data_IF_499666581674
#
_entry.id   IF_499666581674
#
_cell.length_a   1.000
_cell.length_b   1.000
_cell.length_c   1.000
_cell.angle_alpha   90.00
_cell.angle_beta   90.00
_cell.angle_gamma   90.00
#
_symmetry.space_group_name_H-M   'P 1'
#
loop_
_entity.id
_entity.type
_entity.pdbx_description
1 polymer ?
#
# COMPACT_ATOMS: atom_id res chain seq x y z
N UNK A 1 4.30 15.99 4.50
CA UNK A 1 4.52 15.32 3.55
C UNK A 1 3.85 15.05 2.33
N UNK A 2 4.71 14.78 1.19
CA UNK A 2 3.88 14.61 -0.05
C UNK A 2 4.52 12.90 -0.22
N UNK A 3 3.62 12.18 -0.91
CA UNK A 3 3.71 10.55 -0.93
C UNK A 3 3.55 10.81 -2.72
N UNK A 4 4.58 10.43 -3.27
CA UNK A 4 4.86 10.15 -4.62
C UNK A 4 5.18 8.46 -5.14
N UNK A 5 4.40 8.31 -5.88
CA UNK A 5 4.08 6.77 -6.43
C UNK A 5 5.02 6.70 -7.98
N UNK A 6 5.65 5.61 -7.87
CA UNK A 6 5.80 5.22 -8.96
C UNK A 6 4.97 4.71 -9.95
N UNK A 7 5.51 4.85 -11.17
CA UNK A 7 4.29 4.10 -12.16
C UNK A 7 4.23 2.91 -12.10
N UNK A 8 5.36 2.03 -12.00
CA UNK A 8 5.23 0.60 -11.44
C UNK A 8 4.07 0.66 -10.27
N UNK A 9 4.15 1.58 -9.33
CA UNK A 9 3.83 0.98 -7.87
C UNK A 9 2.53 1.21 -7.86
N UNK A 10 2.03 2.09 -8.70
CA UNK A 10 0.51 2.64 -8.87
C UNK A 10 -0.11 1.27 -10.00
N UNK A 11 0.55 0.93 -11.14
CA UNK A 11 -0.28 -0.47 -11.53
C UNK A 11 0.06 -1.54 -11.02
N UNK A 12 0.83 -1.61 -9.86
CA UNK A 12 0.99 -3.28 -8.88
C UNK A 12 -0.71 -2.81 -8.17
N UNK A 13 -0.71 -1.52 -7.35
CA UNK A 13 -1.69 -1.08 -6.61
C UNK A 13 -3.23 -1.60 -7.48
N UNK A 14 -3.17 -0.84 -8.86
CA UNK A 14 -4.77 -1.42 -9.19
C UNK A 14 -4.85 -2.86 -9.78
N UNK A 15 -3.89 -3.41 -10.25
CA UNK A 15 -3.82 -4.57 -10.45
C UNK A 15 -4.35 -5.76 -9.35
N UNK A 16 -3.94 -5.49 -8.27
CA UNK A 16 -4.11 -5.87 -6.71
C UNK A 16 -5.67 -5.71 -6.43
N UNK A 17 -6.34 -4.42 -6.87
CA UNK A 17 -8.01 -4.34 -6.73
C UNK A 17 -8.17 -4.76 -7.73
N UNK A 18 -7.72 -5.11 -8.79
CA UNK A 18 -8.72 -5.58 -9.98
C UNK A 18 -8.86 -7.44 -9.61
N UNK A 19 -7.91 -7.62 -9.05
CA UNK A 19 -7.64 -9.15 -8.46
C UNK A 19 -8.72 -9.57 -7.73
N UNK A 20 -8.75 -8.63 -6.26
CA UNK A 20 -9.68 -8.68 -5.41
C UNK A 20 -11.17 -8.78 -5.91
N UNK A 21 -11.56 -7.78 -7.04
CA UNK A 21 -12.70 -7.84 -7.27
C UNK A 21 -12.76 -8.97 -8.03
N UNK A 22 -12.37 -9.37 -9.01
CA UNK A 22 -11.99 -10.38 -9.66
C UNK A 22 -12.61 -11.77 -9.09
N UNK A 23 -11.67 -12.10 -8.09
CA UNK A 23 -11.81 -13.06 -7.02
C UNK A 23 -12.87 -13.72 -5.97
N UNK A 24 -12.79 -12.55 -5.99
CA UNK A 24 -13.28 -12.12 -4.75
C UNK A 24 -15.05 -11.27 -4.26
N UNK A 25 -14.73 -10.06 -3.95
CA UNK A 25 -15.52 -9.23 -4.11
C UNK A 25 -15.03 -7.50 -3.75
N UNK A 26 -16.42 -6.84 -4.80
CA UNK A 26 -16.04 -5.21 -4.42
C UNK A 26 -15.64 -4.79 -2.75
N UNK A 27 -16.09 -5.34 -1.84
CA UNK A 27 -15.92 -4.91 -0.37
C UNK A 27 -14.50 -5.47 0.18
N UNK A 28 -14.32 -6.36 -0.62
CA UNK A 28 -12.55 -6.87 -0.39
C UNK A 28 -11.95 -6.24 -0.99
N UNK A 29 -12.43 -5.58 -2.16
CA UNK A 29 -10.99 -4.58 -2.92
C UNK A 29 -11.25 -3.07 -1.82
N UNK A 30 -12.39 -2.70 -1.65
CA UNK A 30 -12.73 -1.78 -0.81
C UNK A 30 -12.14 -1.87 0.43
N UNK A 31 -12.11 -2.53 1.33
CA UNK A 31 -11.49 -2.90 2.30
C UNK A 31 -9.65 -2.95 2.13
N UNK A 32 -9.13 -3.24 1.56
CA UNK A 32 -7.85 -3.03 0.89
C UNK A 32 -7.17 -1.73 0.10
N UNK A 33 -8.10 -1.04 -0.21
CA UNK A 33 -8.09 0.46 -0.58
C UNK A 33 -8.09 1.12 1.13
N UNK A 34 -8.94 0.81 1.74
CA UNK A 34 -8.81 1.43 3.03
C UNK A 34 -7.64 1.10 4.57
N UNK A 35 -7.24 0.07 4.09
CA UNK A 35 -5.98 -0.36 4.41
C UNK A 35 -4.39 0.34 3.95
N UNK A 36 -4.52 0.61 3.23
CA UNK A 36 -3.45 1.14 1.90
C UNK A 36 -3.38 2.43 2.69
N UNK A 37 -4.35 3.21 2.58
CA UNK A 37 -4.94 4.67 3.08
C UNK A 37 -4.54 4.74 4.36
N UNK A 38 -4.59 3.90 5.32
CA UNK A 38 -4.36 4.28 6.57
C UNK A 38 -2.73 3.95 6.93
N UNK A 39 -2.11 3.43 6.11
CA UNK A 39 -0.14 3.36 5.81
C UNK A 39 0.05 4.34 5.91
N UNK A 40 -0.79 4.74 4.24
CA UNK A 40 -0.48 5.96 3.79
C UNK A 40 0.10 7.39 4.36
N UNK A 41 -1.22 7.49 5.60
CA UNK A 41 -1.85 8.55 6.53
C UNK A 41 -0.84 8.78 7.65
N UNK A 42 -0.06 7.52 7.69
CA UNK A 42 0.79 6.99 9.08
C UNK A 42 2.57 7.35 8.34
N UNK A 43 2.69 7.06 7.17
CA UNK A 43 3.86 7.34 6.68
C UNK A 43 3.93 8.93 6.15
N UNK A 44 2.86 9.56 5.64
CA UNK A 44 2.68 11.35 6.19
C UNK A 44 3.29 11.69 7.81
N UNK A 45 2.37 11.04 8.22
CA UNK A 45 2.57 11.28 9.96
C UNK A 45 4.08 11.09 10.43
N UNK A 46 4.84 9.76 9.95
CA UNK A 46 6.15 9.53 10.35
C UNK A 46 6.62 8.48 9.33
N UNK A 47 7.49 9.38 8.16
CA UNK A 47 8.11 8.67 7.33
C UNK A 47 9.11 7.44 8.05
N UNK A 48 9.40 7.33 9.13
CA UNK A 48 10.46 6.17 9.39
C UNK A 48 9.41 4.93 10.49
N UNK A 49 8.06 5.37 10.29
CA UNK A 49 7.71 4.05 11.37
C UNK A 49 7.92 2.75 11.00
N UNK A 50 7.94 2.21 10.11
CA UNK A 50 7.60 0.87 9.52
C UNK A 50 9.32 0.41 9.44
N UNK A 51 9.69 -0.74 9.79
CA UNK A 51 11.42 -1.28 9.67
C UNK A 51 11.74 -1.59 7.81
N UNK A 52 13.10 -0.94 8.59
CA UNK A 52 13.81 -1.58 6.89
C UNK A 52 13.90 -2.54 6.73
N UNK A 53 13.79 -2.82 5.43
CA UNK A 53 13.83 -3.81 4.57
C UNK A 53 15.37 -4.34 4.36
N UNK A 54 15.83 -5.73 3.77
CA UNK A 54 17.14 -5.96 3.28
C UNK A 54 17.79 -5.10 2.43
N UNK A 55 16.90 -3.99 1.86
CA UNK A 55 17.53 -3.07 0.61
C UNK A 55 18.08 -1.77 1.44
N UNK A 56 18.81 -1.69 0.64
CA UNK A 56 19.49 0.06 1.47
C UNK A 56 18.50 1.10 1.22
N UNK A 57 17.97 1.84 1.99
CA UNK A 57 17.64 2.93 2.38
C UNK A 57 15.82 2.66 2.25
N UNK A 58 15.36 1.44 2.01
CA UNK A 58 14.23 1.11 1.64
C UNK A 58 13.63 0.04 2.95
N UNK A 59 12.29 0.89 3.85
CA UNK A 59 11.58 0.67 4.49
C UNK A 59 10.03 0.05 4.18
N UNK A 60 9.53 -1.24 4.94
CA UNK A 60 8.50 -2.56 4.19
C UNK A 60 7.60 -1.78 5.11
N UNK A 61 6.55 -1.68 4.81
CA UNK A 61 5.04 -1.55 5.29
C UNK A 61 4.14 -3.02 5.19
N UNK A 62 3.64 -4.01 6.24
CA UNK A 62 2.93 -4.86 5.60
C UNK A 62 1.03 -4.29 5.71
N UNK A 63 0.35 -4.28 4.79
CA UNK A 63 -1.10 -4.01 4.64
C UNK A 63 -1.51 -4.85 5.57
N UNK A 64 -1.90 -6.19 4.69
CA UNK A 64 -2.82 -7.50 5.38
C UNK A 64 -1.49 -8.46 5.03
N UNK A 65 -1.78 -9.60 5.88
CA UNK A 65 -1.73 -11.06 5.89
C UNK A 65 -2.46 -11.87 4.90
#
# INVERSE_FOLDING_TARGET
>A
MEVIWSDDAFEDYLENIRFLIRRWSEKSAINFIDEVDTIIDLLKLNPEAFPLSNYKSIRRAVVRK
#
